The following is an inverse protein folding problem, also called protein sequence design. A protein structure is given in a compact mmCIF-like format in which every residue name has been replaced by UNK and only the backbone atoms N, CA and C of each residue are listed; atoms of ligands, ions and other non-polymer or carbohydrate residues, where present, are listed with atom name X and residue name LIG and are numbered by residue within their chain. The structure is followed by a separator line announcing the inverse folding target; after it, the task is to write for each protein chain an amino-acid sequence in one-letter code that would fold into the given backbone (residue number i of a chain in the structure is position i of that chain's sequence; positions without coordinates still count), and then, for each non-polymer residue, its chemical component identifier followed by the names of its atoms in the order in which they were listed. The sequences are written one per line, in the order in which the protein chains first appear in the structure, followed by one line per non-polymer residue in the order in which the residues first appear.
data_IF_390350635737
#
_entry.id   IF_390350635737
#
_cell.length_a   1.000
_cell.length_b   1.000
_cell.length_c   1.000
_cell.angle_alpha   90.00
_cell.angle_beta   90.00
_cell.angle_gamma   90.00
#
_symmetry.space_group_name_H-M   'P 1'
#
loop_
_entity.id
_entity.type
_entity.pdbx_description
1 polymer ?
#
# COMPACT_ATOMS: atom_id res chain seq x y z
N UNK A 1 -4.11 10.12 -31.52
CA UNK A 1 -3.41 9.28 -30.73
C UNK A 1 -4.73 8.69 -29.97
N UNK A 2 -4.64 7.09 -29.53
CA UNK A 2 -5.39 6.41 -28.90
C UNK A 2 -5.90 6.53 -27.54
N UNK A 3 -7.00 6.19 -27.16
CA UNK A 3 -6.91 6.22 -24.97
C UNK A 3 -5.90 5.70 -24.41
N UNK A 4 -5.01 4.32 -25.36
CA UNK A 4 -3.94 3.86 -24.43
C UNK A 4 -2.33 4.48 -24.64
N UNK A 5 -2.52 5.28 -25.55
CA UNK A 5 -1.71 6.21 -25.84
C UNK A 5 -1.13 7.43 -24.68
N UNK A 6 -2.53 8.22 -24.72
CA UNK A 6 -2.81 9.16 -24.04
C UNK A 6 -2.56 9.23 -22.73
N UNK A 7 -3.18 7.92 -22.66
CA UNK A 7 -3.11 7.24 -20.76
C UNK A 7 -1.82 7.15 -20.36
N UNK A 8 -0.98 6.24 -21.00
CA UNK A 8 0.38 6.22 -20.92
C UNK A 8 1.19 7.46 -20.70
N UNK A 9 1.13 8.46 -21.70
CA UNK A 9 1.42 9.60 -21.58
C UNK A 9 1.44 10.38 -20.38
N UNK A 10 -0.19 10.68 -19.56
CA UNK A 10 -0.88 11.17 -18.70
C UNK A 10 0.33 10.78 -17.47
N UNK A 11 0.52 9.19 -17.54
CA UNK A 11 0.53 8.21 -15.92
C UNK A 11 2.01 8.88 -16.00
N UNK A 12 3.14 8.95 -17.43
CA UNK A 12 4.48 9.00 -17.31
C UNK A 12 4.28 11.17 -16.47
N UNK A 13 3.76 11.77 -16.91
CA UNK A 13 3.60 13.30 -16.73
C UNK A 13 3.26 13.37 -15.35
N UNK A 14 2.09 12.52 -15.12
CA UNK A 14 1.75 12.42 -13.44
C UNK A 14 2.26 12.12 -12.17
N UNK A 15 3.44 10.81 -13.03
CA UNK A 15 4.06 10.41 -12.14
C UNK A 15 3.53 9.16 -10.93
N UNK A 16 2.19 8.98 -10.96
CA UNK A 16 1.55 8.34 -9.84
C UNK A 16 0.30 7.44 -10.85
N UNK A 17 0.09 6.19 -10.19
CA UNK A 17 -1.06 5.70 -10.60
C UNK A 17 -2.45 6.02 -10.43
N UNK A 18 -3.62 6.14 -11.59
CA UNK A 18 -4.63 7.27 -11.55
C UNK A 18 -5.96 6.25 -11.99
N UNK A 19 -6.79 6.89 -11.32
CA UNK A 19 -8.31 5.93 -11.92
C UNK A 19 -8.64 6.29 -13.28
N UNK A 20 -9.03 4.73 -14.01
CA UNK A 20 -9.21 4.63 -15.92
C UNK A 20 -10.56 6.20 -15.32
N UNK A 21 -11.32 6.57 -14.88
CA UNK A 21 -11.96 7.62 -15.18
C UNK A 21 -11.09 8.72 -14.93
N UNK A 22 -10.42 9.08 -14.05
CA UNK A 22 -9.47 10.24 -14.09
C UNK A 22 -8.78 10.48 -15.24
N UNK A 23 -7.92 9.29 -15.70
CA UNK A 23 -7.13 9.58 -17.32
C UNK A 23 -8.04 9.75 -18.37
N UNK A 24 -9.64 9.59 -18.44
CA UNK A 24 -9.86 9.88 -19.50
C UNK A 24 -10.46 10.99 -19.32
N UNK A 25 -11.00 11.65 -17.96
CA UNK A 25 -11.10 13.32 -17.85
C UNK A 25 -10.09 13.96 -18.28
N UNK A 26 -8.96 13.49 -17.74
CA UNK A 26 -7.49 14.99 -18.09
C UNK A 26 -7.33 14.46 -19.78
N UNK A 27 -7.83 13.08 -20.47
CA UNK A 27 -7.50 12.88 -21.69
C UNK A 27 -8.39 13.94 -22.90
N UNK A 28 -9.53 13.97 -22.18
CA UNK A 28 -10.53 14.80 -22.86
C UNK A 28 -10.19 16.22 -22.47
N UNK A 29 -9.99 16.98 -21.36
CA UNK A 29 -9.70 18.19 -20.98
C UNK A 29 -8.35 18.59 -21.39
N UNK A 30 -7.03 17.65 -22.20
CA UNK A 30 -5.80 18.12 -22.28
C UNK A 30 -6.49 18.19 -24.39
N UNK A 31 -7.52 17.35 -24.51
CA UNK A 31 -7.52 17.49 -25.88
C UNK A 31 -6.78 16.05 -26.93
N UNK A 32 -6.66 15.05 -25.96
CA UNK A 32 -5.66 14.06 -26.33
C UNK A 32 -6.38 13.21 -26.94
N UNK A 33 -7.74 12.98 -26.99
CA UNK A 33 -8.49 11.83 -27.79
C UNK A 33 -10.09 13.05 -27.62
N UNK A 34 -10.65 12.63 -28.81
CA UNK A 34 -12.01 12.69 -29.05
C UNK A 34 -13.05 11.54 -28.94
N UNK A 35 -13.93 11.62 -28.44
CA UNK A 35 -15.45 10.53 -28.81
C UNK A 35 -16.45 10.90 -28.75
N UNK A 36 -17.18 10.39 -29.80
CA UNK A 36 -18.37 10.73 -30.10
C UNK A 36 -19.66 10.12 -29.09
N UNK A 37 -19.07 9.33 -28.16
CA UNK A 37 -20.52 8.58 -27.62
C UNK A 37 -20.95 9.35 -26.82
N UNK A 38 -22.23 8.99 -26.43
CA UNK A 38 -23.42 10.44 -25.33
C UNK A 38 -22.34 10.71 -24.08
N UNK A 39 -21.62 9.83 -23.47
CA UNK A 39 -20.76 9.87 -22.27
C UNK A 39 -19.31 9.36 -23.07
N UNK A 40 -18.46 10.52 -23.53
CA UNK A 40 -17.37 10.60 -23.32
C UNK A 40 -16.41 10.08 -22.33
N UNK A 41 -16.57 9.86 -21.50
CA UNK A 41 -15.96 9.83 -20.02
C UNK A 41 -15.93 8.13 -19.50
N UNK A 42 -16.70 8.24 -19.51
CA UNK A 42 -17.69 6.50 -19.28
C UNK A 42 -16.77 5.66 -20.58
N UNK A 43 -17.25 5.86 -21.53
CA UNK A 43 -16.81 5.21 -22.82
C UNK A 43 -15.19 4.93 -22.87
N UNK A 44 -14.38 6.05 -22.68
CA UNK A 44 -12.98 6.12 -22.75
C UNK A 44 -12.68 4.98 -21.44
N UNK A 45 -13.22 5.40 -20.11
CA UNK A 45 -12.70 4.57 -19.06
C UNK A 45 -13.02 3.03 -19.65
N UNK A 46 -14.30 2.69 -19.78
CA UNK A 46 -14.88 1.34 -20.41
C UNK A 46 -13.18 0.69 -21.26
N UNK A 47 -13.20 1.54 -22.41
CA UNK A 47 -12.20 1.41 -22.89
C UNK A 47 -10.87 1.04 -22.80
N UNK A 48 -10.09 1.90 -21.84
CA UNK A 48 -9.07 1.57 -21.60
C UNK A 48 -9.20 0.06 -20.55
N UNK A 49 -9.80 0.28 -19.47
CA UNK A 49 -10.72 -1.04 -18.51
C UNK A 49 -10.14 -2.71 -19.76
N UNK A 50 -10.80 -2.69 -20.62
CA UNK A 50 -11.57 -3.55 -21.25
C UNK A 50 -9.89 -4.23 -22.28
N UNK A 51 -9.44 -3.28 -22.60
CA UNK A 51 -7.92 -3.23 -23.12
C UNK A 51 -6.87 -3.73 -22.26
N UNK A 52 -6.56 -3.85 -21.26
CA UNK A 52 -5.89 -3.97 -20.19
C UNK A 52 -6.36 -5.19 -20.03
N UNK A 53 -7.60 -5.68 -19.51
CA UNK A 53 -8.46 -7.28 -18.87
C UNK A 53 -8.05 -8.17 -20.31
N UNK A 54 -8.25 -7.88 -21.18
CA UNK A 54 -7.97 -8.14 -22.69
C UNK A 54 -6.39 -8.56 -23.46
N UNK A 55 -5.90 -7.59 -22.68
CA UNK A 55 -4.58 -7.94 -23.29
C UNK A 55 -4.57 -7.43 -24.75
N UNK A 56 -5.71 -7.15 -25.51
CA UNK A 56 -5.72 -6.60 -26.79
C UNK A 56 -5.90 -4.80 -26.50
N UNK A 57 -5.49 -4.64 -27.82
CA UNK A 57 -5.06 -2.97 -28.18
C UNK A 57 -4.85 -2.27 -26.58
N UNK A 58 -3.46 -2.96 -26.01
CA UNK A 58 -3.03 -2.54 -24.54
C UNK A 58 -1.47 -2.13 -24.83
N UNK A 59 -2.02 -1.38 -26.03
CA UNK A 59 -0.34 -0.91 -26.67
C UNK A 59 -0.57 0.85 -26.56
N UNK A 60 0.21 1.51 -25.41
CA UNK A 60 1.62 0.98 -24.92
C UNK A 60 0.91 0.21 -23.54
N UNK A 61 1.51 -0.92 -23.17
CA UNK A 61 1.17 -1.42 -22.07
C UNK A 61 1.07 -0.86 -20.64
N UNK A 62 -0.17 -0.80 -20.13
CA UNK A 62 -0.98 0.13 -19.00
C UNK A 62 -0.96 -2.17 -17.87
N UNK A 63 -0.92 -1.65 -16.36
CA UNK A 63 -1.59 -2.35 -15.66
C UNK A 63 -2.69 -2.27 -14.81
N UNK A 64 -3.39 -3.15 -14.24
CA UNK A 64 -3.86 -2.76 -12.81
C UNK A 64 -2.93 -2.63 -11.76
N UNK A 65 -3.28 -2.08 -10.60
CA UNK A 65 -2.84 -1.55 -9.88
C UNK A 65 -3.56 -1.38 -8.45
N UNK A 66 -3.07 -2.08 -7.30
CA UNK A 66 -4.43 -2.34 -6.29
C UNK A 66 -3.99 -0.58 -5.47
N UNK A 67 -4.88 0.46 -5.24
CA UNK A 67 -4.62 1.18 -4.45
C UNK A 67 -6.10 1.11 -3.33
N UNK A 68 -5.64 2.12 -2.25
CA UNK A 68 -6.11 2.22 -0.86
C UNK A 68 -7.96 2.59 -1.13
N UNK A 69 -8.15 3.07 -1.99
CA UNK A 69 -9.41 3.18 -2.83
C UNK A 69 -10.23 2.51 -3.19
N UNK A 70 -9.14 1.37 -4.20
CA UNK A 70 -10.01 -0.15 -5.19
C UNK A 70 -8.43 0.27 -6.38
N UNK A 71 -9.15 -0.39 -7.44
CA UNK A 71 -8.41 -0.23 -8.69
C UNK A 71 -7.75 1.12 -9.55
N UNK A 72 -6.69 0.88 -9.25
CA UNK A 72 -5.72 2.08 -10.29
C UNK A 72 -4.87 1.55 -11.63
N UNK A 73 -4.93 2.31 -12.37
CA UNK A 73 -4.25 1.93 -13.84
C UNK A 73 -2.69 2.87 -13.74
N UNK A 74 -1.60 2.23 -13.79
CA UNK A 74 -0.50 2.54 -13.95
C UNK A 74 0.34 1.97 -14.77
N UNK A 75 1.66 2.31 -14.73
CA UNK A 75 2.59 1.74 -15.61
C UNK A 75 3.21 0.36 -15.37
N UNK A 76 3.63 -0.67 -16.38
CA UNK A 76 4.03 -1.71 -16.02
C UNK A 76 5.50 -1.51 -15.05
N UNK A 77 6.09 -1.04 -15.46
CA UNK A 77 7.17 -0.71 -14.05
C UNK A 77 6.89 -0.40 -12.61
N UNK A 78 5.45 0.31 -12.38
CA UNK A 78 4.88 -0.14 -11.19
C UNK A 78 4.37 -0.61 -10.79
N UNK A 79 4.00 -1.93 -11.48
CA UNK A 79 3.73 -3.31 -11.04
C UNK A 79 4.67 -4.23 -10.08
N UNK A 80 5.56 -4.18 -10.60
CA UNK A 80 7.08 -4.61 -9.88
C UNK A 80 7.22 -3.96 -8.33
N UNK A 81 7.03 -2.19 -8.59
CA UNK A 81 7.31 -1.19 -7.41
C UNK A 81 5.98 -1.28 -6.50
N UNK A 82 4.31 -1.75 -6.88
CA UNK A 82 2.91 -1.82 -6.12
C UNK A 82 3.20 -2.73 -5.56
N UNK A 83 3.84 -3.92 -5.89
CA UNK A 83 3.54 -5.63 -5.27
C UNK A 83 4.88 -5.45 -4.40
N UNK A 84 6.17 -4.65 -4.63
CA UNK A 84 6.99 -4.27 -3.62
C UNK A 84 6.90 -3.30 -2.55
N UNK A 85 6.48 -2.33 -3.16
CA UNK A 85 5.46 -1.41 -1.85
C UNK A 85 4.18 -1.87 -0.94
N UNK A 86 3.27 -2.41 -1.33
CA UNK A 86 2.46 -3.30 -0.54
C UNK A 86 2.96 -4.53 0.57
N UNK A 87 4.09 -4.92 -0.06
CA UNK A 87 4.58 -6.06 0.44
C UNK A 87 5.87 -5.84 1.74
N UNK A 88 6.69 -3.93 1.16
CA UNK A 88 7.43 -3.51 1.63
C UNK A 88 6.98 -2.96 3.13
N UNK A 89 5.87 -2.85 3.24
CA UNK A 89 5.24 -2.79 4.69
C UNK A 89 5.25 -3.48 5.23
N UNK A 90 5.86 -4.52 4.80
CA UNK A 90 5.68 -6.17 5.70
C UNK A 90 7.60 -6.58 5.83
N UNK A 91 8.56 -5.69 5.60
CA UNK A 91 9.43 -5.91 5.35
C UNK A 91 10.90 -5.11 5.68
N UNK A 92 10.74 -4.34 6.36
CA UNK A 92 11.78 -3.39 7.48
C UNK A 92 11.85 -4.18 8.77
N UNK A 93 12.35 -5.59 8.76
CA UNK A 93 12.04 -6.23 9.86
C UNK A 93 13.39 -5.51 10.47
N UNK A 94 13.74 -4.43 11.41
CA UNK A 94 15.03 -4.25 11.99
C UNK A 94 15.03 -5.45 13.35
N UNK A 95 16.16 -5.95 13.11
CA UNK A 95 16.73 -6.89 14.33
C UNK A 95 17.01 -6.33 15.39
N UNK A 96 15.50 -6.61 16.30
CA UNK A 96 15.52 -6.61 17.92
C UNK A 96 16.65 -7.67 19.00
N UNK A 97 18.10 -7.45 18.88
CA UNK A 97 18.47 -8.20 20.19
C UNK A 97 18.19 -7.42 21.20
N UNK A 98 17.95 -8.73 22.32
CA UNK A 98 17.56 -7.65 23.84
C UNK A 98 17.93 -9.29 24.71
N UNK A 99 18.65 -8.95 26.09
CA UNK A 99 19.21 -9.79 26.75
C UNK A 99 18.14 -10.26 27.40
N UNK A 100 16.81 -11.79 27.60
CA UNK A 100 15.91 -11.53 27.87
C UNK A 100 16.33 -13.03 29.55
N UNK A 101 15.38 -12.91 30.49
CA UNK A 101 15.66 -14.03 31.19
C UNK A 101 14.96 -15.33 30.91
N UNK A 102 15.54 -16.15 30.77
CA UNK A 102 15.60 -17.95 30.82
C UNK A 102 14.16 -17.97 30.25
N UNK A 103 13.21 -17.71 31.95
CA UNK A 103 12.08 -18.30 31.94
C UNK A 103 11.18 -17.36 31.32
N UNK A 104 11.68 -16.16 30.70
CA UNK A 104 10.30 -15.45 29.49
C UNK A 104 10.49 -16.23 27.99
N UNK A 105 11.82 -16.83 27.91
CA UNK A 105 12.11 -17.59 26.72
C UNK A 105 11.41 -18.57 26.61
N UNK A 106 11.50 -19.65 27.60
CA UNK A 106 10.50 -20.99 27.97
C UNK A 106 9.04 -20.83 27.58
N UNK A 107 8.44 -19.75 28.22
CA UNK A 107 6.89 -19.47 27.83
C UNK A 107 6.56 -18.91 26.51
N UNK A 108 8.21 -18.04 25.88
CA UNK A 108 7.34 -17.84 24.36
C UNK A 108 7.56 -19.13 23.65
N UNK A 109 8.29 -20.30 24.07
CA UNK A 109 8.68 -22.18 22.98
C UNK A 109 7.38 -22.53 23.47
N UNK A 110 6.62 -21.94 24.52
CA UNK A 110 5.10 -23.15 25.01
C UNK A 110 4.15 -22.22 24.16
N UNK A 111 3.98 -20.69 23.74
CA UNK A 111 3.09 -19.94 22.89
C UNK A 111 3.61 -20.56 21.71
N UNK A 112 4.52 -20.46 21.26
CA UNK A 112 4.57 -21.34 20.06
C UNK A 112 4.09 -22.50 19.91
N UNK A 113 4.56 -23.05 20.86
CA UNK A 113 3.82 -24.84 20.85
C UNK A 113 2.54 -25.16 20.67
N UNK A 114 1.67 -24.11 21.41
CA UNK A 114 0.40 -24.32 21.71
C UNK A 114 -0.23 -23.25 19.82
N UNK A 115 0.35 -23.10 18.86
CA UNK A 115 0.11 -22.77 17.58
C UNK A 115 -0.87 -21.53 17.68
N UNK A 116 -0.53 -20.52 18.67
CA UNK A 116 -0.98 -19.49 18.62
C UNK A 116 -1.10 -18.44 17.31
N UNK A 117 0.28 -18.84 16.14
CA UNK A 117 0.68 -18.50 15.28
C UNK A 117 1.34 -19.19 14.28
N UNK A 118 1.64 -18.72 13.63
CA UNK A 118 2.25 -19.62 12.01
C UNK A 118 3.72 -20.08 12.42
N UNK A 119 4.23 -19.05 12.68
CA UNK A 119 5.86 -19.55 13.51
C UNK A 119 6.06 -18.49 14.94
N UNK A 120 6.89 -18.57 15.11
CA UNK A 120 7.90 -18.17 16.45
C UNK A 120 8.01 -16.39 16.30
N UNK A 121 8.29 -15.94 15.24
CA UNK A 121 8.53 -14.39 14.94
C UNK A 121 7.15 -14.04 15.20
N UNK A 122 6.19 -14.46 14.15
CA UNK A 122 4.61 -13.67 14.52
C UNK A 122 4.42 -14.06 16.19
N UNK A 123 4.62 -15.40 16.56
CA UNK A 123 4.59 -15.42 18.03
C UNK A 123 4.95 -14.87 19.25
N UNK A 124 6.40 -14.21 18.91
CA UNK A 124 7.06 -13.10 19.29
C UNK A 124 6.49 -11.40 19.10
N UNK A 125 6.04 -11.17 17.50
CA UNK A 125 5.70 -9.69 17.68
C UNK A 125 4.15 -9.57 18.22
N UNK A 126 3.70 -10.76 18.05
CA UNK A 126 2.01 -10.86 18.98
C UNK A 126 2.04 -10.45 20.38
N UNK A 127 2.91 -11.14 21.22
CA UNK A 127 3.26 -11.41 22.78
C UNK A 127 3.80 -10.05 22.83
N UNK A 128 4.68 -9.23 22.12
CA UNK A 128 5.22 -7.92 22.40
C UNK A 128 3.99 -6.70 21.83
N UNK A 129 3.21 -6.77 20.74
CA UNK A 129 2.18 -6.16 20.62
C UNK A 129 1.15 -6.12 22.44
N UNK A 130 1.28 -7.19 22.24
CA UNK A 130 -0.20 -7.56 23.50
C UNK A 130 0.51 -6.43 24.88
N UNK A 131 1.78 -7.06 24.98
CA UNK A 131 2.13 -6.65 26.51
C UNK A 131 2.67 -4.87 25.82
N UNK A 132 2.86 -4.59 24.98
CA UNK A 132 3.00 -2.74 24.28
C UNK A 132 1.77 -2.12 24.79
N UNK A 133 0.81 -2.78 24.25
CA UNK A 133 -0.81 -2.29 24.28
C UNK A 133 -1.22 -2.23 25.84
N UNK A 134 -1.23 -2.77 26.59
CA UNK A 134 -0.99 -2.79 27.96
C UNK A 134 -0.21 -1.98 28.98
N UNK A 135 1.19 -1.69 28.38
CA UNK A 135 2.46 -0.73 29.08
C UNK A 135 1.92 0.55 28.11
N UNK A 136 1.03 0.96 27.49
CA UNK A 136 1.04 1.95 26.51
C UNK A 136 0.28 3.10 26.96
N UNK A 137 -0.77 2.88 28.23
CA UNK A 137 -1.14 3.58 28.94
C UNK A 137 -0.38 4.35 30.31
N UNK A 138 0.76 3.12 30.88
CA UNK A 138 1.79 3.62 31.65
C UNK A 138 3.00 4.57 30.75
N UNK A 139 2.97 4.52 29.75
CA UNK A 139 4.28 4.60 29.22
C UNK A 139 3.85 6.27 28.75
N UNK A 140 2.63 6.13 28.49
CA UNK A 140 2.24 7.74 28.05
C UNK A 140 1.84 8.35 29.39
N UNK A 141 1.60 8.27 30.64
CA UNK A 141 1.44 8.54 31.48
C UNK A 141 2.98 8.85 32.57
N UNK A 142 4.47 8.29 31.96
CA UNK A 142 5.50 8.27 32.51
C UNK A 142 5.86 9.86 31.63
N UNK A 143 5.82 9.06 30.49
CA UNK A 143 6.33 10.66 29.48
C UNK A 143 5.92 11.81 30.01
N UNK A 144 4.57 11.90 29.94
CA UNK A 144 3.61 13.37 30.32
C UNK A 144 4.29 13.68 31.65
N UNK A 145 4.69 12.99 32.45
CA UNK A 145 4.95 13.24 33.82
C UNK A 145 6.82 14.10 34.04
N UNK A 146 7.37 13.84 33.00
CA UNK A 146 8.89 14.05 32.79
C UNK A 146 8.40 15.64 31.78
N UNK A 147 7.66 15.25 31.01
CA UNK A 147 7.80 16.35 29.93
C UNK A 147 7.19 17.73 31.11
N UNK A 148 6.01 16.73 31.95
CA UNK A 148 5.79 18.46 32.93
C UNK A 148 6.78 18.66 33.64
N UNK A 149 8.13 18.13 34.19
CA UNK A 149 8.54 18.01 35.04
C UNK A 149 10.05 19.17 34.70
N UNK A 150 9.99 18.76 32.79
CA UNK A 150 10.86 19.78 32.32
C UNK A 150 10.50 20.91 31.72
N UNK A 151 8.97 21.67 31.78
CA UNK A 151 8.17 22.81 31.62
C UNK A 151 7.97 23.56 32.83
N UNK A 152 8.93 23.13 33.88
CA UNK A 152 8.59 24.18 35.51
C UNK A 152 10.00 24.44 35.72
N UNK A 153 10.75 24.59 34.71
CA UNK A 153 12.35 25.43 34.58
C UNK A 153 12.28 26.34 34.15
#
# INVERSE_FOLDING_TARGET
MTIQEAASEILRDVGEPLTSRRIAEIALDRGMVTSAAQDPVQSLTATIDKNIRKEAYNTPRLVFIQGPRGRLVGLPEWSADHSTRLKNKTSFFLELRARIPAELLDKIKLAEQAKLRSDFDETVSFLLSKGLSLVATDVKEGLMKQLDSLGSV
#
